data_IF_870573263185
#
_entry.id   IF_870573263185
#
_cell.length_a   1.000
_cell.length_b   1.000
_cell.length_c   1.000
_cell.angle_alpha   90.00
_cell.angle_beta   90.00
_cell.angle_gamma   90.00
#
_symmetry.space_group_name_H-M   'P 1'
#
loop_
_entity.id
_entity.type
_entity.pdbx_description
1 polymer ?
#
# COMPACT_ATOMS: atom_id res chain seq x y z
N UNK A 1 -4.41 -26.30 -2.41
CA UNK A 1 -5.86 -25.38 -2.41
C UNK A 1 -6.83 -25.47 -1.40
N UNK A 2 -6.34 -24.16 -0.54
CA UNK A 2 -7.62 -23.95 0.54
C UNK A 2 -8.94 -23.77 -0.36
N UNK A 3 -9.81 -23.94 -0.65
CA UNK A 3 -11.18 -23.90 -1.35
C UNK A 3 -11.82 -22.27 -0.46
N UNK A 4 -11.63 -21.52 -0.95
CA UNK A 4 -12.15 -20.04 -1.07
C UNK A 4 -13.31 -19.92 -0.90
N UNK A 5 -14.57 -20.64 0.80
CA UNK A 5 -16.00 -20.97 1.01
C UNK A 5 -16.26 -19.54 0.69
N UNK A 6 -17.56 -18.69 0.17
CA UNK A 6 -18.17 -17.77 -0.53
C UNK A 6 -19.21 -17.89 1.09
N UNK A 7 -19.74 -16.78 1.06
CA UNK A 7 -21.17 -16.62 2.03
C UNK A 7 -22.46 -17.51 1.74
N UNK A 8 -22.54 -18.35 0.38
CA UNK A 8 -23.57 -19.47 0.05
C UNK A 8 -23.16 -20.72 1.14
N UNK A 9 -21.67 -20.51 1.40
CA UNK A 9 -21.25 -22.16 2.18
C UNK A 9 -21.59 -21.41 3.69
N UNK A 10 -22.34 -20.59 4.21
CA UNK A 10 -22.58 -20.22 6.02
C UNK A 10 -22.57 -21.60 6.71
N UNK A 11 -22.42 -21.85 8.20
CA UNK A 11 -22.19 -20.61 8.52
C UNK A 11 -20.60 -20.83 8.92
N UNK A 12 -19.49 -21.50 7.82
CA UNK A 12 -18.11 -21.60 7.77
C UNK A 12 -17.07 -20.55 6.78
N UNK A 13 -18.34 -19.96 6.11
CA UNK A 13 -17.61 -19.23 4.73
C UNK A 13 -17.07 -17.73 5.92
N UNK A 14 -15.93 -17.54 4.86
CA UNK A 14 -15.33 -16.49 5.19
C UNK A 14 -14.81 -15.48 4.42
N UNK A 15 -15.02 -15.67 3.09
CA UNK A 15 -15.19 -15.06 2.01
C UNK A 15 -16.34 -14.48 1.50
N UNK A 16 -16.70 -13.24 1.12
CA UNK A 16 -17.86 -12.54 0.73
C UNK A 16 -17.88 -12.25 -1.07
N UNK A 17 -18.48 -12.88 -1.58
CA UNK A 17 -18.44 -12.32 -3.01
C UNK A 17 -19.44 -11.33 -3.37
N UNK A 18 -19.07 -10.18 -3.47
CA UNK A 18 -19.57 -9.19 -3.92
C UNK A 18 -20.32 -8.89 -4.97
N UNK A 19 -19.82 -9.42 -6.38
CA UNK A 19 -19.93 -8.76 -7.49
C UNK A 19 -19.17 -7.78 -7.78
N UNK A 20 -19.32 -6.83 -8.70
CA UNK A 20 -18.94 -6.07 -8.86
C UNK A 20 -19.80 -4.91 -8.15
N UNK A 21 -19.14 -4.38 -7.25
CA UNK A 21 -20.14 -3.54 -6.21
C UNK A 21 -19.17 -3.01 -5.23
N UNK A 22 -18.27 -2.49 -5.89
CA UNK A 22 -17.03 -1.68 -4.79
C UNK A 22 -17.39 -1.12 -4.12
N UNK A 23 -18.78 -0.03 -3.99
CA UNK A 23 -18.78 0.62 -3.23
C UNK A 23 -19.51 -0.54 -2.15
N UNK A 24 -20.84 -0.89 -2.33
CA UNK A 24 -21.00 -1.80 -1.10
C UNK A 24 -19.91 -2.88 -0.37
N UNK A 25 -19.37 -3.48 -1.41
CA UNK A 25 -18.32 -4.27 -0.78
C UNK A 25 -17.77 -3.09 0.69
N UNK A 26 -17.13 -1.85 0.14
CA UNK A 26 -16.53 -1.32 1.36
C UNK A 26 -17.57 -0.70 2.29
N UNK A 27 -18.63 -0.62 2.33
CA UNK A 27 -19.38 -0.36 3.05
C UNK A 27 -19.87 -1.27 3.86
N UNK A 28 -20.30 -2.48 3.70
CA UNK A 28 -21.07 -3.32 4.38
C UNK A 28 -19.46 -3.75 5.06
N UNK A 29 -18.18 -3.70 4.96
CA UNK A 29 -17.30 -4.17 5.30
C UNK A 29 -16.69 -2.75 6.60
N UNK A 30 -17.39 -1.99 6.24
CA UNK A 30 -17.12 -0.88 7.58
C UNK A 30 -18.30 -1.35 8.46
N UNK A 31 -19.71 -1.47 8.16
CA UNK A 31 -20.36 -2.73 9.39
C UNK A 31 -19.60 -3.30 9.76
N UNK A 32 -18.91 -3.91 9.39
CA UNK A 32 -18.71 -5.67 10.10
C UNK A 32 -17.29 -4.89 10.79
N UNK A 33 -16.64 -4.04 10.64
CA UNK A 33 -15.53 -3.64 11.26
C UNK A 33 -16.13 -2.82 12.69
N UNK A 34 -17.16 -2.23 12.04
CA UNK A 34 -17.43 -1.25 13.59
C UNK A 34 -18.19 -2.45 14.10
N UNK A 35 -19.00 -3.57 14.36
CA UNK A 35 -19.29 -4.70 14.96
C UNK A 35 -18.10 -5.28 15.80
N UNK A 36 -16.50 -4.72 15.59
CA UNK A 36 -15.74 -5.00 16.31
C UNK A 36 -15.23 -6.37 16.55
N UNK A 37 -15.79 -7.67 16.30
CA UNK A 37 -15.57 -9.23 16.38
C UNK A 37 -14.50 -9.74 15.30
N UNK A 38 -14.61 -8.38 13.88
CA UNK A 38 -13.96 -9.05 12.74
C UNK A 38 -13.15 -7.71 11.93
N UNK A 39 -11.68 -8.76 11.67
CA UNK A 39 -11.04 -7.78 10.84
C UNK A 39 -11.39 -7.62 9.50
N UNK A 40 -12.11 -7.26 8.46
CA UNK A 40 -12.17 -7.50 7.40
C UNK A 40 -11.55 -6.42 6.27
N UNK A 41 -11.51 -7.00 5.17
CA UNK A 41 -10.64 -6.33 4.00
C UNK A 41 -11.15 -6.23 2.96
N UNK A 42 -11.12 -5.34 2.07
CA UNK A 42 -11.61 -5.22 0.86
C UNK A 42 -10.34 -5.19 -0.36
N UNK A 43 -10.73 -5.88 -1.58
CA UNK A 43 -9.88 -6.15 -2.54
C UNK A 43 -10.62 -6.11 -3.74
N UNK A 44 -9.77 -4.98 -4.51
CA UNK A 44 -10.13 -4.83 -6.02
C UNK A 44 -8.94 -4.40 -6.75
N UNK A 45 -8.97 -4.10 -8.11
CA UNK A 45 -7.95 -3.54 -8.96
C UNK A 45 -7.86 -2.11 -8.55
N UNK A 46 -6.85 -1.19 -8.06
CA UNK A 46 -6.78 0.14 -7.98
C UNK A 46 -7.36 1.01 -8.58
N UNK A 47 -7.65 1.25 -9.73
CA UNK A 47 -8.18 2.30 -11.10
C UNK A 47 -9.72 2.17 -9.90
N UNK A 48 -10.69 0.80 -9.67
CA UNK A 48 -11.61 0.95 -9.10
C UNK A 48 -11.82 1.36 -7.77
N UNK A 49 -10.63 1.92 -7.49
CA UNK A 49 -10.72 2.32 -6.06
C UNK A 49 -12.07 3.60 -6.30
N UNK A 50 -11.64 4.53 -7.16
CA UNK A 50 -12.25 5.49 -7.69
C UNK A 50 -14.17 5.36 -6.96
N UNK A 51 -14.73 3.54 -7.50
CA UNK A 51 -16.39 3.18 -7.09
C UNK A 51 -15.97 3.49 -5.54
N UNK A 52 -15.00 3.29 -4.94
CA UNK A 52 -15.58 3.09 -3.12
C UNK A 52 -15.01 3.68 -2.38
N UNK A 53 -14.16 4.92 -3.29
CA UNK A 53 -13.91 6.32 -2.51
C UNK A 53 -14.80 6.79 -1.22
N UNK A 54 -15.86 6.87 -1.90
CA UNK A 54 -16.34 7.31 -0.18
C UNK A 54 -17.15 6.80 1.07
N UNK A 55 -17.05 5.40 0.48
CA UNK A 55 -16.63 4.32 1.55
C UNK A 55 -15.89 4.05 2.11
N UNK A 56 -14.56 4.07 1.98
CA UNK A 56 -13.04 4.40 2.52
C UNK A 56 -12.75 5.74 3.13
N UNK A 57 -13.71 7.05 2.88
CA UNK A 57 -13.79 8.19 3.26
C UNK A 57 -14.44 8.09 4.71
N UNK A 58 -15.56 7.27 4.61
CA UNK A 58 -16.59 7.05 5.41
C UNK A 58 -15.72 6.22 6.88
N UNK A 59 -14.81 5.40 6.09
CA UNK A 59 -13.85 4.72 7.25
C UNK A 59 -13.07 5.60 8.14
N UNK A 60 -12.60 6.33 7.63
CA UNK A 60 -10.85 7.46 7.67
C UNK A 60 -12.14 8.17 8.39
N UNK A 61 -13.37 8.47 8.78
CA UNK A 61 -14.37 9.80 9.58
C UNK A 61 -15.04 9.14 11.15
N UNK A 62 -15.10 7.31 10.67
CA UNK A 62 -15.39 6.72 11.83
C UNK A 62 -13.87 6.09 12.14
N UNK A 63 -13.06 6.14 12.37
CA UNK A 63 -12.01 5.52 13.10
C UNK A 63 -11.49 4.24 13.16
N UNK A 64 -12.07 3.41 12.06
CA UNK A 64 -12.43 2.06 12.07
C UNK A 64 -11.40 1.09 11.18
N UNK A 65 -11.29 0.13 12.15
CA UNK A 65 -9.34 -1.08 11.50
C UNK A 65 -10.62 -1.40 9.97
N UNK A 66 -10.21 -1.12 8.99
CA UNK A 66 -10.91 -1.59 7.71
C UNK A 66 -9.65 -1.66 6.83
N UNK A 67 -9.22 -2.73 6.10
CA UNK A 67 -8.04 -2.92 5.08
C UNK A 67 -8.77 -2.61 3.95
N UNK A 68 -8.09 -1.78 3.11
CA UNK A 68 -8.23 -1.81 1.46
C UNK A 68 -6.67 -2.53 0.66
N UNK A 69 -7.22 -3.58 0.01
CA UNK A 69 -5.87 -3.88 -0.61
C UNK A 69 -6.27 -3.71 -1.87
N UNK A 70 -5.47 -2.97 -2.83
CA UNK A 70 -5.73 -3.04 -4.02
C UNK A 70 -4.34 -3.27 -5.16
N UNK A 71 -4.45 -4.20 -6.31
CA UNK A 71 -3.68 -4.26 -6.75
C UNK A 71 -3.39 -3.40 -8.05
N UNK A 72 -2.90 -4.07 -9.04
CA UNK A 72 -2.64 -3.56 -10.43
C UNK A 72 -2.64 -1.38 -10.19
N UNK A 73 -1.31 -1.65 -9.44
CA UNK A 73 -0.99 -0.37 -9.01
C UNK A 73 -1.00 1.06 -10.08
N UNK A 74 -0.61 0.30 -10.84
CA UNK A 74 0.22 2.02 -12.36
C UNK A 74 0.21 1.32 -13.45
N UNK A 75 0.85 1.74 -14.36
CA UNK A 75 0.69 2.00 -16.02
C UNK A 75 1.63 0.39 -15.78
N UNK A 76 2.07 -0.47 -14.98
CA UNK A 76 2.53 -1.66 -15.15
C UNK A 76 0.88 -3.03 -15.37
N UNK A 77 0.18 -2.30 -15.45
CA UNK A 77 -1.00 -3.31 -15.58
C UNK A 77 -0.95 -3.93 -16.81
N UNK A 78 -0.25 -3.40 -18.14
CA UNK A 78 -0.20 -3.94 -19.10
C UNK A 78 -1.23 -3.62 -20.10
N UNK A 79 -1.73 -4.60 -20.98
CA UNK A 79 -2.68 -4.93 -21.59
C UNK A 79 -3.87 -4.18 -21.69
N UNK A 80 -4.66 -4.01 -20.51
CA UNK A 80 -6.29 -3.84 -20.29
C UNK A 80 -6.17 -2.41 -20.28
N UNK A 81 -4.44 -1.69 -20.56
CA UNK A 81 -5.11 -0.15 -20.94
C UNK A 81 -5.14 0.85 -20.33
N UNK A 82 -5.59 2.06 -20.73
CA UNK A 82 -5.89 3.17 -20.07
C UNK A 82 -6.95 3.05 -19.08
N UNK A 83 -7.65 2.58 -19.14
CA UNK A 83 -9.06 2.49 -18.62
C UNK A 83 -8.87 1.64 -16.77
N UNK A 84 -7.67 0.85 -17.25
CA UNK A 84 -7.11 -0.15 -15.95
C UNK A 84 -6.27 0.72 -15.72
N UNK A 85 -5.21 2.06 -15.93
CA UNK A 85 -3.86 2.18 -15.28
C UNK A 85 -4.07 3.16 -14.27
N UNK A 86 -4.34 3.33 -12.78
CA UNK A 86 -4.15 4.28 -11.98
C UNK A 86 -2.97 5.31 -11.92
N UNK A 87 -3.36 6.56 -12.22
CA UNK A 87 -2.78 7.92 -12.35
C UNK A 87 -2.65 8.81 -11.08
N UNK A 88 -4.24 9.26 -10.68
CA UNK A 88 -4.22 10.03 -9.73
C UNK A 88 -4.78 9.22 -8.62
N UNK A 89 -4.75 7.89 -8.27
CA UNK A 89 -6.09 7.54 -7.37
C UNK A 89 -4.69 7.52 -6.05
N UNK A 90 -3.26 7.43 -6.15
CA UNK A 90 -2.32 7.51 -5.09
C UNK A 90 -2.53 8.55 -4.35
N UNK A 91 -2.45 9.68 -5.26
CA UNK A 91 -2.31 10.69 -4.63
C UNK A 91 -3.92 11.13 -4.02
N UNK A 92 -4.61 10.98 -4.22
CA UNK A 92 -6.19 10.83 -3.71
C UNK A 92 -5.94 10.09 -2.24
N UNK A 93 -6.05 8.71 -1.86
CA UNK A 93 -5.60 8.48 -1.06
C UNK A 93 -4.82 8.79 0.02
N UNK A 94 -3.34 9.36 -0.32
CA UNK A 94 -2.48 9.97 0.64
C UNK A 94 -2.91 11.33 0.74
N UNK A 95 -3.89 12.23 0.02
CA UNK A 95 -4.73 13.26 0.93
C UNK A 95 -6.19 13.36 1.73
N UNK A 96 -6.46 11.81 1.79
CA UNK A 96 -7.04 11.65 3.06
C UNK A 96 -6.96 11.60 4.05
N UNK A 97 -7.82 12.43 5.22
CA UNK A 97 -6.94 12.28 6.73
C UNK A 97 -7.06 11.12 7.82
N UNK A 98 -6.70 10.92 8.45
CA UNK A 98 -6.83 9.70 9.00
C UNK A 98 -6.81 8.23 8.48
N UNK A 99 -6.18 8.21 7.61
CA UNK A 99 -6.04 6.82 6.20
C UNK A 99 -4.75 6.82 5.95
N UNK A 100 -4.23 5.74 6.29
CA UNK A 100 -2.82 4.95 6.02
C UNK A 100 -2.54 4.47 4.85
N UNK A 101 -1.71 4.92 4.06
CA UNK A 101 -1.16 4.58 2.52
C UNK A 101 -0.20 3.97 2.21
N UNK A 102 -0.44 2.36 2.48
CA UNK A 102 0.65 1.76 2.06
C UNK A 102 0.86 1.04 0.90
N UNK A 103 2.62 1.37 0.28
CA UNK A 103 2.65 0.91 -1.04
C UNK A 103 4.41 0.41 -1.18
N UNK A 104 4.36 -0.38 -0.53
CA UNK A 104 5.65 -1.29 -0.50
C UNK A 104 6.56 -1.91 -1.62
N UNK A 105 7.95 -1.67 -1.51
CA UNK A 105 8.64 -2.11 -2.63
C UNK A 105 8.67 -3.75 -2.93
N UNK A 106 8.12 -4.57 -1.63
CA UNK A 106 8.25 -6.03 -2.11
C UNK A 106 7.70 -6.46 -1.30
N UNK A 107 8.40 -8.18 -0.98
CA UNK A 107 7.09 -8.70 -0.12
C UNK A 107 7.67 -8.67 1.43
N UNK A 108 8.68 -8.27 1.51
CA UNK A 108 9.49 -8.38 3.01
C UNK A 108 8.59 -6.79 3.50
N UNK A 109 8.82 -6.00 2.33
CA UNK A 109 8.14 -4.39 3.10
C UNK A 109 6.71 -4.45 3.07
N UNK A 110 5.73 -4.85 2.63
CA UNK A 110 4.62 -5.96 2.53
C UNK A 110 4.12 -6.65 4.16
N UNK A 111 4.85 -7.31 4.13
CA UNK A 111 4.54 -8.25 5.41
C UNK A 111 4.88 -7.26 6.78
N UNK A 112 5.54 -6.42 6.52
CA UNK A 112 6.38 -5.43 7.70
C UNK A 112 5.15 -4.14 7.72
N UNK A 113 4.88 -3.90 6.58
CA UNK A 113 3.51 -2.95 6.29
C UNK A 113 2.42 -3.04 7.06
N UNK A 114 1.81 -4.67 6.61
CA UNK A 114 0.81 -5.73 7.70
C UNK A 114 0.98 -5.68 8.78
N UNK A 115 2.22 -6.10 9.55
CA UNK A 115 2.37 -6.28 10.67
C UNK A 115 2.36 -3.84 11.52
N UNK A 116 2.71 -2.98 10.11
CA UNK A 116 2.30 -1.82 11.36
C UNK A 116 0.35 -1.69 11.22
N UNK A 117 0.42 -2.15 10.07
CA UNK A 117 -1.02 -1.57 9.87
C UNK A 117 -1.80 -1.91 10.76
N UNK A 118 -1.86 -3.80 11.47
CA UNK A 118 -2.41 -4.47 12.06
C UNK A 118 -2.29 -3.58 13.71
N UNK A 119 -1.21 -2.55 14.08
CA UNK A 119 -1.58 -2.00 15.41
C UNK A 119 -2.02 -0.47 15.31
N UNK A 120 -2.24 -0.22 13.93
CA UNK A 120 -2.92 1.20 13.63
C UNK A 120 -4.58 1.19 14.18
N UNK A 121 -5.26 1.86 14.75
CA UNK A 121 -6.67 2.18 14.84
C UNK A 121 -7.06 3.09 14.31
N UNK A 122 -7.05 2.72 12.42
CA UNK A 122 -6.83 3.35 11.42
C UNK A 122 -7.46 2.81 10.32
N UNK A 123 -8.43 3.07 9.12
CA UNK A 123 -8.01 1.93 8.13
C UNK A 123 -6.81 2.37 7.61
N UNK A 124 -6.62 1.19 6.82
CA UNK A 124 -5.35 0.90 5.74
C UNK A 124 -5.19 0.69 4.36
N UNK A 125 -4.37 1.69 3.53
CA UNK A 125 -4.56 0.51 1.91
C UNK A 125 -3.32 0.29 2.00
N UNK A 126 -3.28 -1.00 1.14
CA UNK A 126 -2.21 -1.77 0.68
C UNK A 126 -2.06 -1.62 -1.26
N UNK A 127 -1.14 -0.98 -1.73
CA UNK A 127 -1.33 -0.85 -2.94
C UNK A 127 0.01 -1.53 -3.73
N UNK A 128 -0.69 -2.19 -3.97
CA UNK A 128 0.34 -3.28 -4.94
C UNK A 128 0.62 -3.63 -6.25
N UNK A 129 1.65 -3.69 -7.04
CA UNK A 129 1.87 -3.88 -8.21
C UNK A 129 1.37 -5.12 -8.61
N UNK A 130 1.55 -4.91 -9.83
CA UNK A 130 0.78 -6.55 -10.81
C UNK A 130 1.87 -7.50 -10.96
N UNK A 131 2.81 -6.94 -11.23
CA UNK A 131 4.30 -7.69 -11.43
C UNK A 131 4.55 -8.13 -10.08
N UNK A 132 5.83 -9.21 -10.17
CA UNK A 132 6.87 -9.38 -9.29
C UNK A 132 7.87 -8.31 -9.12
N UNK A 133 8.23 -8.73 -7.71
CA UNK A 133 9.09 -7.34 -7.72
C UNK A 133 10.04 -8.13 -6.99
N UNK A 134 11.65 -7.97 -7.08
CA UNK A 134 13.16 -8.40 -6.45
C UNK A 134 12.91 -8.03 -5.33
N UNK A 135 13.36 -9.01 -4.25
CA UNK A 135 13.27 -8.39 -2.67
C UNK A 135 14.48 -7.99 -2.66
N UNK A 136 14.25 -6.83 -1.55
CA UNK A 136 15.19 -6.02 -1.49
C UNK A 136 16.14 -6.04 0.01
N UNK A 137 17.06 -5.88 0.44
CA UNK A 137 18.15 -5.69 1.35
C UNK A 137 17.31 -5.88 2.74
N UNK A 138 16.41 -4.40 2.89
CA UNK A 138 15.67 -3.93 4.01
C UNK A 138 13.84 -4.33 4.20
N UNK A 139 13.19 -3.11 4.69
CA UNK A 139 12.36 -3.86 4.77
C UNK A 139 11.30 -3.96 5.93
N UNK A 140 11.98 -4.01 7.00
CA UNK A 140 11.94 -4.48 8.42
C UNK A 140 10.63 -3.82 9.17
N UNK A 141 9.27 -4.18 10.19
CA UNK A 141 8.94 -3.64 10.87
C UNK A 141 8.88 -1.92 11.40
N UNK A 142 9.81 -2.39 11.92
CA UNK A 142 11.05 -0.61 12.45
C UNK A 142 11.35 0.34 11.29
N UNK A 143 11.73 -0.41 10.63
CA UNK A 143 11.74 0.68 8.98
C UNK A 143 10.34 1.33 8.57
N UNK A 144 9.81 0.41 8.09
CA UNK A 144 8.04 0.82 7.80
C UNK A 144 7.49 1.53 8.82
N UNK A 145 7.95 1.23 9.96
CA UNK A 145 6.79 2.04 10.76
C UNK A 145 7.32 3.40 10.86
N UNK A 146 8.16 3.98 10.32
CA UNK A 146 8.59 5.41 10.72
C UNK A 146 8.08 5.94 9.09
N UNK A 147 7.57 5.05 8.36
CA UNK A 147 6.74 5.29 6.84
C UNK A 147 7.79 6.12 5.77
N UNK A 148 9.02 6.48 5.95
CA UNK A 148 9.98 5.84 4.99
C UNK A 148 11.45 5.87 5.88
N UNK A 149 12.78 4.81 4.85
CA UNK A 149 13.79 4.84 5.43
C UNK A 149 14.86 4.68 4.52
N UNK A 150 15.84 5.05 4.84
CA UNK A 150 17.42 4.84 4.12
C UNK A 150 17.29 3.36 3.68
N UNK A 151 17.49 2.86 2.72
CA UNK A 151 17.36 2.03 1.62
C UNK A 151 19.22 1.42 1.68
N UNK A 152 19.85 2.31 1.00
CA UNK A 152 21.12 2.06 0.90
C UNK A 152 21.94 3.78 1.09
N UNK A 153 22.93 3.84 1.45
CA UNK A 153 23.76 4.91 1.06
C UNK A 153 24.62 4.73 0.53
N UNK A 154 25.38 6.31 -0.11
CA UNK A 154 26.37 5.72 -1.36
C UNK A 154 27.44 7.51 -0.07
N UNK A 155 29.14 6.86 -0.53
CA UNK A 155 30.10 8.04 0.30
C UNK A 155 29.79 9.03 -0.29
N UNK A 156 30.33 10.31 -0.44
CA UNK A 156 29.57 11.18 -0.89
C UNK A 156 28.78 11.67 -1.89
N UNK A 157 27.37 11.05 -1.46
CA UNK A 157 26.19 10.67 -2.46
C UNK A 157 25.87 12.32 -3.01
N UNK A 158 25.51 12.47 -4.08
CA UNK A 158 25.11 14.07 -4.96
C UNK A 158 23.63 14.11 -5.05
N UNK A 159 22.85 12.63 -4.72
CA UNK A 159 21.65 12.50 -5.42
C UNK A 159 21.12 11.74 -4.03
N UNK A 160 19.94 12.28 -4.09
CA UNK A 160 19.29 11.12 -3.35
C UNK A 160 17.77 11.13 -4.05
N UNK A 161 17.57 9.36 -4.40
CA UNK A 161 16.31 8.63 -4.95
C UNK A 161 15.23 8.81 -3.81
N UNK A 162 13.92 9.20 -3.90
CA UNK A 162 13.18 8.57 -2.72
C UNK A 162 11.97 8.13 -3.71
N UNK A 163 11.45 6.28 -3.23
CA UNK A 163 10.71 6.09 -3.96
C UNK A 163 9.94 5.46 -3.29
N UNK A 164 8.63 4.98 -3.88
CA UNK A 164 7.64 3.51 -3.27
C UNK A 164 7.21 2.82 -3.41
N UNK A 165 6.76 1.64 -3.82
CA UNK A 165 6.56 0.14 -4.66
C UNK A 165 7.50 -0.13 -5.72
N UNK A 166 6.76 -0.23 -6.72
CA UNK A 166 7.89 -0.46 -8.29
C UNK A 166 8.86 0.24 -8.17
N UNK A 167 8.88 1.60 -8.03
CA UNK A 167 9.90 2.46 -8.59
C UNK A 167 11.27 2.33 -8.09
N UNK A 168 11.06 2.07 -6.72
CA UNK A 168 12.29 1.58 -5.49
C UNK A 168 13.22 0.86 -6.40
N UNK A 169 12.73 -0.47 -7.42
CA UNK A 169 14.00 -1.03 -7.88
C UNK A 169 14.36 -0.42 -8.85
N UNK A 170 13.86 0.84 -9.34
CA UNK A 170 13.97 1.38 -10.59
C UNK A 170 15.30 1.91 -10.25
N UNK A 171 15.02 2.92 -8.78
CA UNK A 171 16.22 3.53 -8.11
C UNK A 171 17.47 2.62 -7.94
N UNK A 172 17.26 1.41 -7.08
CA UNK A 172 18.37 0.89 -7.15
C UNK A 172 19.29 0.79 -8.61
N UNK A 173 18.32 0.64 -9.65
CA UNK A 173 18.90 0.57 -10.80
C UNK A 173 20.06 1.34 -11.65
N UNK A 174 19.12 2.36 -11.14
CA UNK A 174 19.53 4.19 -11.44
C UNK A 174 20.71 4.39 -10.65
N UNK A 175 20.94 3.73 -9.30
CA UNK A 175 21.98 4.03 -8.86
C UNK A 175 23.26 3.39 -8.95
N UNK A 176 23.00 2.47 -9.03
CA UNK A 176 24.03 1.55 -10.18
C UNK A 176 25.04 2.21 -11.34
N UNK A 177 24.04 2.19 -11.97
CA UNK A 177 24.49 2.67 -13.38
C UNK A 177 24.98 4.10 -13.38
N UNK A 178 24.58 5.50 -12.21
CA UNK A 178 25.39 6.33 -11.77
C UNK A 178 26.83 6.21 -11.38
N UNK A 179 26.72 5.02 -10.10
CA UNK A 179 28.15 4.86 -9.46
C UNK A 179 28.99 4.54 -10.46
N UNK A 180 28.58 3.59 -12.12
CA UNK A 180 29.55 3.66 -12.35
C UNK A 180 30.12 4.52 -13.38
N UNK A 181 29.84 5.93 -13.20
CA UNK A 181 30.20 7.33 -14.08
C UNK A 181 30.59 7.76 -12.47
N UNK A 182 30.77 7.27 -11.16
CA UNK A 182 31.50 7.71 -10.38
C UNK A 182 30.63 8.80 -9.62
N UNK A 183 29.17 9.15 -9.68
CA UNK A 183 28.26 9.97 -8.81
C UNK A 183 27.53 8.69 -7.97
N UNK A 184 27.65 9.43 -6.76
CA UNK A 184 26.78 8.55 -5.64
C UNK A 184 25.64 8.93 -5.58
N UNK A 185 24.72 8.12 -5.32
CA UNK A 185 23.18 8.40 -4.84
C UNK A 185 23.05 7.52 -3.58
N UNK A 186 22.19 8.15 -2.49
CA UNK A 186 21.22 7.76 -1.80
C UNK A 186 20.04 7.10 -2.06
N UNK A 187 19.07 6.13 -1.69
CA UNK A 187 18.14 5.62 -1.90
C UNK A 187 16.93 5.48 -0.67
N UNK A 188 15.99 6.38 -1.05
CA UNK A 188 15.18 6.24 0.55
C UNK A 188 13.79 5.53 0.08
N UNK A 189 13.23 4.23 0.72
CA UNK A 189 11.99 3.69 0.36
C UNK A 189 11.36 4.43 1.77
N UNK A 190 10.16 4.48 0.67
CA UNK A 190 8.78 5.96 1.61
C UNK A 190 7.42 4.91 1.28
N UNK A 191 7.07 3.45 1.75
CA UNK A 191 6.07 2.55 1.64
C UNK A 191 4.76 3.97 2.03
N UNK A 192 5.20 4.51 3.28
CA UNK A 192 3.78 5.25 3.95
C UNK A 192 4.33 6.22 4.76
N UNK A 193 3.33 7.39 3.29
CA UNK A 193 3.88 8.78 3.43
C UNK A 193 3.00 9.57 4.69
N UNK A 194 2.30 8.87 5.21
CA UNK A 194 1.04 9.66 6.28
C UNK A 194 2.22 9.01 7.65
N UNK A 195 2.69 7.64 7.52
CA UNK A 195 3.40 7.58 8.78
C UNK A 195 4.88 8.46 8.74
N UNK A 196 5.32 9.01 7.38
CA UNK A 196 6.43 9.38 7.59
C UNK A 196 6.21 11.02 8.42
N UNK A 197 5.16 11.72 7.94
CA UNK A 197 4.18 13.39 8.28
C UNK A 197 4.31 12.80 9.75
N UNK A 198 4.07 11.74 10.35
CA UNK A 198 3.71 11.71 11.68
C UNK A 198 5.27 12.00 12.49
N UNK A 199 6.55 11.31 12.03
CA UNK A 199 7.78 11.62 12.28
C UNK A 199 8.14 13.01 13.02
N UNK A 200 8.93 13.08 14.13
CA UNK A 200 9.56 14.18 14.56
C UNK A 200 10.60 14.44 13.20
N UNK A 201 10.49 16.20 13.28
CA UNK A 201 11.35 16.85 12.30
C UNK A 201 12.56 16.58 12.13
N UNK A 202 13.32 16.27 13.23
CA UNK A 202 14.23 15.63 13.34
C UNK A 202 14.78 14.14 12.20
N UNK A 203 13.72 13.61 12.82
CA UNK A 203 13.85 12.32 11.22
C UNK A 203 13.50 12.68 9.74
N UNK A 204 12.93 13.40 9.46
CA UNK A 204 12.63 13.47 8.68
C UNK A 204 13.53 14.86 7.41
#
# INVERSE_FOLDING_TARGET
KTELKGMGDFPNGKNIHYGIREHAMAAINNGIARYGLFLPFSATFFIFSDYLKPSARIAALMGIKHFFVFTHDSIGVGEDGPTHQPIEQLSTFRAMPNFYTFRPADGNENAASWQVALNLNAPSAFVLSRQGLDPLAKGEFGEVGNGAYLLSSAKDAKITFIASGSEVSLCVKAAALLAEQGIGANIVSAPCFDLLCEQPAEYV
#
